data_IF_666745646736
#
_entry.id   IF_666745646736
#
_cell.length_a   1.000
_cell.length_b   1.000
_cell.length_c   1.000
_cell.angle_alpha   90.00
_cell.angle_beta   90.00
_cell.angle_gamma   90.00
#
_symmetry.space_group_name_H-M   'P 1'
#
loop_
_entity.id
_entity.type
_entity.pdbx_description
1 polymer ?
#
# COMPACT_ATOMS: atom_id res chain seq x y z
N UNK A 1 20.27 -24.09 14.54
CA UNK A 1 18.97 -24.90 14.19
C UNK A 1 17.50 -23.73 14.52
N UNK A 2 17.42 -23.17 15.87
CA UNK A 2 16.57 -22.33 16.15
C UNK A 2 17.10 -20.92 15.39
N UNK A 3 18.03 -20.65 15.71
CA UNK A 3 18.74 -19.30 14.97
C UNK A 3 19.00 -18.88 13.39
N UNK A 4 18.82 -20.10 12.68
CA UNK A 4 18.56 -20.39 11.60
C UNK A 4 17.23 -20.18 10.81
N UNK A 5 16.18 -21.00 11.80
CA UNK A 5 14.56 -20.36 11.48
C UNK A 5 14.42 -19.17 11.71
N UNK A 6 14.81 -18.45 12.07
CA UNK A 6 14.69 -17.33 12.95
C UNK A 6 15.15 -16.45 12.25
N UNK A 7 15.83 -16.38 11.28
CA UNK A 7 16.58 -16.38 10.28
C UNK A 7 15.72 -16.13 8.88
N UNK A 8 16.41 -14.44 7.82
CA UNK A 8 15.58 -15.11 6.95
C UNK A 8 16.16 -15.83 5.51
N UNK A 9 17.48 -16.38 6.17
CA UNK A 9 18.05 -17.74 5.13
C UNK A 9 16.95 -18.88 5.86
N UNK A 10 16.27 -18.99 6.84
CA UNK A 10 15.10 -20.08 7.07
C UNK A 10 13.90 -20.00 6.61
N UNK A 11 13.70 -18.93 5.44
CA UNK A 11 12.34 -19.06 4.36
C UNK A 11 12.75 -19.39 3.23
N UNK A 12 12.65 -20.52 2.92
CA UNK A 12 12.50 -21.29 2.14
C UNK A 12 11.70 -21.20 1.17
N UNK A 13 10.62 -20.53 0.71
CA UNK A 13 9.85 -20.04 0.02
C UNK A 13 9.50 -18.49 -0.48
N UNK A 14 10.14 -18.16 -1.62
CA UNK A 14 10.36 -16.98 -2.34
C UNK A 14 8.96 -15.96 -1.98
N UNK A 15 8.35 -15.54 -1.49
CA UNK A 15 7.12 -14.59 -1.42
C UNK A 15 6.60 -14.63 -3.12
N UNK A 16 5.58 -14.49 -3.28
CA UNK A 16 4.61 -14.03 -4.52
C UNK A 16 4.35 -12.34 -4.38
N UNK A 17 4.31 -11.44 -5.49
CA UNK A 17 4.31 -10.34 -5.82
C UNK A 17 2.76 -10.40 -6.99
N UNK A 18 2.26 -9.34 -6.60
CA UNK A 18 0.76 -9.18 -7.39
C UNK A 18 0.77 -7.43 -7.58
N UNK A 19 -0.14 -7.08 -8.65
CA UNK A 19 -1.06 -5.60 -8.62
C UNK A 19 -1.77 -5.50 -7.48
N UNK A 20 -1.46 -4.14 -6.72
CA UNK A 20 -2.67 -3.89 -5.74
C UNK A 20 -3.09 -2.66 -6.17
N UNK A 21 -4.13 -2.39 -5.95
CA UNK A 21 -5.31 -1.44 -5.98
C UNK A 21 -5.94 -0.68 -4.79
N UNK A 22 -5.45 0.63 -4.56
CA UNK A 22 -6.46 1.29 -3.49
C UNK A 22 -7.16 1.97 -4.12
N UNK A 23 -8.63 2.41 -3.90
CA UNK A 23 -9.41 2.61 -3.90
C UNK A 23 -9.71 4.14 -2.82
N UNK A 24 -9.63 5.53 -2.94
CA UNK A 24 -9.78 6.21 -1.93
C UNK A 24 -10.79 7.40 -2.00
N UNK A 25 -11.63 7.17 -0.59
CA UNK A 25 -12.63 8.73 -0.74
C UNK A 25 -12.54 9.31 0.55
N UNK A 26 -11.97 10.86 -0.07
CA UNK A 26 -11.58 11.73 0.61
C UNK A 26 -12.16 12.48 0.80
N UNK A 27 -12.70 12.87 2.19
CA UNK A 27 -13.34 14.36 2.56
C UNK A 27 -12.46 15.26 3.15
N UNK A 28 -12.05 16.60 2.40
CA UNK A 28 -11.13 17.75 2.83
C UNK A 28 -12.25 18.67 3.96
N UNK A 29 -11.45 19.49 4.83
CA UNK A 29 -12.02 20.20 5.65
C UNK A 29 -12.23 21.50 4.63
N UNK A 30 -13.26 22.60 5.25
CA UNK A 30 -13.64 23.41 4.46
C UNK A 30 -12.74 25.13 4.19
N UNK A 31 -12.60 24.75 2.83
CA UNK A 31 -11.41 25.64 2.60
C UNK A 31 -10.15 25.70 2.18
N UNK A 32 -10.23 24.32 2.52
CA UNK A 32 -8.74 23.41 2.04
C UNK A 32 -8.64 22.87 0.85
N UNK A 33 -7.37 23.77 -0.14
CA UNK A 33 -7.04 23.72 -1.53
C UNK A 33 -7.15 21.68 -1.81
N UNK A 34 -7.92 21.54 -2.88
CA UNK A 34 -7.62 20.02 -3.47
C UNK A 34 -6.23 19.84 -3.97
N UNK A 35 -5.69 19.41 -3.72
CA UNK A 35 -4.11 18.83 -3.82
C UNK A 35 -3.75 17.57 -3.99
N UNK A 36 -4.59 17.37 -5.50
CA UNK A 36 -4.88 15.73 -5.86
C UNK A 36 -3.06 14.99 -5.83
N UNK A 37 -2.31 16.02 -6.36
CA UNK A 37 -1.27 15.66 -6.78
C UNK A 37 -0.19 14.95 -5.52
N UNK A 38 -0.23 15.75 -4.59
CA UNK A 38 0.20 16.04 -3.21
C UNK A 38 -0.49 14.80 -2.42
N UNK A 39 -2.02 14.43 -2.51
CA UNK A 39 -2.72 13.10 -1.97
C UNK A 39 -2.16 12.00 -2.81
N UNK A 40 -1.69 11.58 -3.52
CA UNK A 40 -0.87 10.71 -4.14
C UNK A 40 0.32 10.33 -4.12
N UNK A 41 1.16 11.27 -4.15
CA UNK A 41 2.70 11.14 -3.69
C UNK A 41 2.26 10.82 -1.99
N UNK A 42 1.76 11.43 -1.44
CA UNK A 42 1.84 10.84 0.36
C UNK A 42 1.36 9.12 0.41
N UNK A 43 0.37 9.58 -0.42
CA UNK A 43 -0.17 7.40 -0.42
C UNK A 43 0.78 6.45 -1.01
N UNK A 44 1.46 6.80 -1.83
CA UNK A 44 2.47 6.26 -2.81
C UNK A 44 3.74 5.83 -1.92
N UNK A 45 4.12 6.99 -1.02
CA UNK A 45 5.59 7.02 -0.32
C UNK A 45 5.25 6.25 0.84
N UNK A 46 4.03 6.48 1.18
CA UNK A 46 3.79 5.88 1.95
C UNK A 46 3.93 4.05 2.51
N UNK A 47 3.44 3.30 0.98
CA UNK A 47 3.50 1.96 0.05
C UNK A 47 4.97 1.91 -0.41
N UNK A 48 5.41 2.41 -0.72
CA UNK A 48 7.14 2.23 -0.99
C UNK A 48 7.92 2.09 -2.54
N UNK A 49 6.34 1.49 -2.98
CA UNK A 49 6.62 0.81 -4.21
C UNK A 49 5.47 0.68 -5.50
N UNK A 50 5.46 2.27 -5.63
CA UNK A 50 4.46 2.34 -6.51
C UNK A 50 4.76 2.18 -8.12
N UNK A 51 3.51 1.70 -9.14
CA UNK A 51 3.68 1.18 -10.06
C UNK A 51 4.63 1.95 -11.18
N UNK A 52 5.46 1.77 -12.00
CA UNK A 52 6.02 2.39 -12.94
C UNK A 52 5.64 2.02 -14.28
N UNK A 53 5.63 2.74 -14.82
CA UNK A 53 4.76 2.39 -16.62
C UNK A 53 6.21 1.64 -17.40
N UNK A 54 6.79 2.10 -17.68
CA UNK A 54 8.45 1.77 -18.32
C UNK A 54 9.70 1.87 -17.86
N UNK A 55 10.20 1.18 -17.70
CA UNK A 55 11.44 0.68 -16.88
C UNK A 55 12.71 0.31 -17.22
N UNK A 56 13.85 0.50 -16.88
CA UNK A 56 15.29 -0.10 -17.67
C UNK A 56 15.33 -1.47 -16.94
N UNK A 57 16.24 -1.78 -17.40
CA UNK A 57 16.77 -3.08 -16.49
C UNK A 57 16.97 -3.35 -15.02
N UNK A 58 18.10 -1.52 -14.54
CA UNK A 58 18.78 -1.44 -13.88
C UNK A 58 17.08 -1.22 -12.93
N UNK A 59 16.27 -0.73 -13.07
CA UNK A 59 15.25 -0.12 -12.48
C UNK A 59 14.18 -0.90 -11.80
N UNK A 60 13.97 -1.74 -12.72
CA UNK A 60 13.42 -3.52 -12.52
C UNK A 60 14.49 -4.12 -11.10
N UNK A 61 14.86 -4.71 -11.64
CA UNK A 61 16.11 -4.35 -10.70
C UNK A 61 16.06 -4.10 -8.73
N UNK A 62 16.04 -2.63 -9.22
CA UNK A 62 16.02 -2.09 -7.72
C UNK A 62 14.44 -2.03 -7.65
N UNK A 63 13.68 -1.85 -8.13
CA UNK A 63 11.86 -2.20 -8.22
C UNK A 63 11.55 -3.43 -7.58
N UNK A 64 12.39 -4.82 -7.79
CA UNK A 64 12.43 -5.96 -7.66
C UNK A 64 13.00 -6.01 -5.84
N UNK A 65 14.27 -5.39 -5.95
CA UNK A 65 14.87 -5.58 -4.15
C UNK A 65 14.02 -4.39 -3.22
N UNK A 66 13.39 -3.71 -4.11
CA UNK A 66 12.68 -2.74 -3.10
C UNK A 66 11.14 -3.21 -2.26
N UNK A 67 10.57 -3.91 -3.61
CA UNK A 67 9.08 -5.01 -3.03
C UNK A 67 9.89 -6.17 -2.32
N UNK A 68 10.60 -6.57 -2.68
CA UNK A 68 11.07 -8.10 -1.94
C UNK A 68 11.65 -7.46 0.08
N UNK A 69 12.42 -6.44 -0.30
CA UNK A 69 12.29 -6.15 1.06
C UNK A 69 11.69 -5.25 2.10
N UNK A 70 9.95 -4.90 1.56
CA UNK A 70 9.27 -4.02 1.71
C UNK A 70 8.31 -4.89 2.00
N UNK A 71 7.78 -6.25 2.43
CA UNK A 71 7.00 -7.22 2.12
C UNK A 71 5.43 -6.61 3.12
N UNK A 72 4.30 -6.44 3.07
CA UNK A 72 3.52 -6.10 3.29
C UNK A 72 2.11 -6.93 2.86
N UNK A 73 1.24 -7.77 4.09
CA UNK A 73 -0.14 -7.74 3.53
C UNK A 73 -1.34 -6.81 3.14
N UNK A 74 -2.48 -7.04 2.71
CA UNK A 74 -3.65 -6.06 2.21
C UNK A 74 -3.78 -5.22 3.29
N UNK A 75 -3.75 -5.36 4.53
CA UNK A 75 -4.00 -5.14 5.92
C UNK A 75 -2.79 -3.67 6.35
N UNK A 76 -1.27 -4.17 5.94
CA UNK A 76 -0.65 -3.64 6.67
C UNK A 76 -0.39 -2.19 5.78
N UNK A 77 -0.73 -2.36 4.39
CA UNK A 77 -0.89 -1.23 3.13
C UNK A 77 -1.56 -0.27 3.68
N UNK A 78 -2.97 -1.39 3.77
CA UNK A 78 -3.99 -0.34 4.54
C UNK A 78 -3.98 0.74 6.02
N UNK A 79 -2.80 0.14 6.84
CA UNK A 79 -2.78 0.97 8.11
C UNK A 79 -1.41 1.85 7.40
N UNK A 80 -0.90 2.00 6.59
CA UNK A 80 0.14 2.38 6.30
C UNK A 80 -0.30 4.05 5.50
N UNK A 81 -1.27 3.84 4.34
CA UNK A 81 -2.20 4.59 4.05
C UNK A 81 -2.89 5.17 4.92
N UNK A 82 -3.61 4.46 5.84
CA UNK A 82 -4.38 5.66 6.98
C UNK A 82 -3.41 6.33 8.24
N UNK A 83 -2.40 5.68 8.18
CA UNK A 83 -1.38 7.01 9.41
C UNK A 83 -1.19 8.39 8.20
N UNK A 84 -0.70 8.13 7.40
CA UNK A 84 -0.74 9.19 6.02
C UNK A 84 -1.61 10.16 6.41
N UNK A 85 -2.91 9.41 5.91
CA UNK A 85 -3.99 10.43 5.49
C UNK A 85 -4.46 10.84 7.35
N UNK A 86 -4.18 10.41 8.32
CA UNK A 86 -4.35 10.96 9.45
C UNK A 86 -3.48 11.92 9.84
N UNK A 87 -2.00 11.77 9.14
CA UNK A 87 -1.19 13.19 9.36
C UNK A 87 -1.56 14.20 8.93
N UNK A 88 -2.46 14.37 7.90
CA UNK A 88 -2.49 15.65 7.04
C UNK A 88 -3.83 16.19 7.51
N UNK A 89 -3.85 17.34 7.45
CA UNK A 89 -4.76 18.42 8.84
C UNK A 89 -5.69 18.73 7.67
N UNK A 90 -5.42 19.04 6.47
CA UNK A 90 -6.46 18.81 5.49
C UNK A 90 -7.48 17.83 5.50
N UNK A 91 -7.39 16.96 5.76
CA UNK A 91 -8.50 15.75 5.72
C UNK A 91 -9.44 15.83 6.32
N UNK A 92 -10.10 15.70 6.64
CA UNK A 92 -11.69 16.01 7.76
C UNK A 92 -11.86 14.11 7.50
N UNK A 93 -12.42 13.21 6.82
CA UNK A 93 -12.53 12.03 6.83
C UNK A 93 -11.70 11.32 5.54
N UNK A 94 -11.82 9.83 5.78
CA UNK A 94 -11.75 9.19 4.27
C UNK A 94 -11.78 7.62 4.63
N UNK A 95 -12.48 6.97 3.77
CA UNK A 95 -12.60 5.59 3.25
C UNK A 95 -11.43 5.37 2.07
N UNK A 96 -10.56 4.01 3.12
CA UNK A 96 -9.84 3.48 1.73
C UNK A 96 -10.42 2.19 1.49
N UNK A 97 -10.10 1.39 0.17
CA UNK A 97 -10.46 -0.15 0.02
C UNK A 97 -9.29 -0.33 -0.82
N UNK A 98 -8.90 -1.09 -0.53
CA UNK A 98 -7.49 -1.92 -0.72
C UNK A 98 -7.64 -3.10 -1.37
N UNK A 99 -7.04 -3.52 -2.61
CA UNK A 99 -7.25 -4.96 -2.93
C UNK A 99 -5.92 -5.70 -3.92
N UNK A 100 -5.11 -6.80 -3.32
CA UNK A 100 -4.49 -7.03 -3.61
C UNK A 100 -4.75 -7.99 -4.93
N UNK A 101 -5.07 -7.85 -5.86
CA UNK A 101 -5.13 -8.86 -6.73
C UNK A 101 -4.60 -10.15 -7.25
N UNK A 102 -4.69 -10.82 -6.75
CA UNK A 102 -3.74 -12.41 -6.46
C UNK A 102 -3.69 -13.00 -7.58
N UNK A 103 -2.34 -13.53 -8.06
CA UNK A 103 -1.99 -14.48 -9.12
C UNK A 103 -2.01 -15.59 -8.58
N UNK A 104 -2.07 -15.96 -7.18
CA UNK A 104 -2.32 -17.95 -7.36
C UNK A 104 -3.73 -17.97 -6.82
N UNK A 105 -4.60 -17.09 -6.31
CA UNK A 105 -6.04 -17.83 -6.24
C UNK A 105 -6.54 -17.28 -6.77
N UNK A 106 -8.12 -17.69 -7.20
CA UNK A 106 -9.67 -17.20 -7.80
C UNK A 106 -9.71 -16.13 -7.24
N UNK A 107 -9.28 -15.66 -6.54
CA UNK A 107 -9.93 -14.35 -5.14
C UNK A 107 -8.69 -13.39 -4.97
N UNK A 108 -9.58 -11.61 -4.58
CA UNK A 108 -8.55 -11.29 -3.98
C UNK A 108 -8.83 -10.96 -2.86
N UNK A 109 -7.53 -10.69 -1.94
CA UNK A 109 -7.37 -10.03 -1.05
C UNK A 109 -7.77 -8.60 -1.05
N UNK A 110 -8.60 -8.16 0.08
CA UNK A 110 -9.46 -6.93 0.22
C UNK A 110 -9.59 -6.43 1.89
N UNK A 111 -9.20 -5.12 2.09
CA UNK A 111 -9.00 -4.47 3.16
C UNK A 111 -9.54 -3.07 3.11
N UNK A 112 -10.10 -3.08 4.42
CA UNK A 112 -10.61 -1.80 4.25
C UNK A 112 -10.44 -0.64 5.81
N UNK A 113 -10.22 0.75 5.19
CA UNK A 113 -10.19 1.31 6.42
C UNK A 113 -10.88 2.76 6.53
N UNK A 114 -11.21 2.92 7.48
CA UNK A 114 -11.87 4.02 7.78
C UNK A 114 -11.91 4.75 8.91
N UNK A 115 -11.88 6.18 8.95
CA UNK A 115 -11.95 7.22 9.92
C UNK A 115 -13.23 7.41 10.72
N UNK A 116 -14.65 7.77 10.12
CA UNK A 116 -15.71 7.74 10.82
C UNK A 116 -17.09 7.33 9.89
N UNK A 117 -16.66 7.48 8.82
CA UNK A 117 -18.06 7.35 7.90
C UNK A 117 -18.46 5.60 8.13
N UNK A 118 -19.98 5.26 8.23
CA UNK A 118 -20.77 3.47 7.93
C UNK A 118 -20.92 3.99 6.45
N UNK A 119 -21.20 2.69 5.91
CA UNK A 119 -20.79 2.35 4.24
C UNK A 119 -21.52 3.04 3.78
N UNK A 120 -21.87 3.55 2.89
CA UNK A 120 -22.82 3.73 1.52
C UNK A 120 -22.95 2.96 0.89
#
# INVERSE_FOLDING_TARGET
VLAWLGSEKGIVATPHAQRSVARLLVRFVDGAPLNLIQLLDTVEQSLGTPVQTAVKREDEQAFALANGSNLMFCEDAARRIQRALDADKSIADFHVRLEHQESLHAHNAVAHMRKNVPFI
#
